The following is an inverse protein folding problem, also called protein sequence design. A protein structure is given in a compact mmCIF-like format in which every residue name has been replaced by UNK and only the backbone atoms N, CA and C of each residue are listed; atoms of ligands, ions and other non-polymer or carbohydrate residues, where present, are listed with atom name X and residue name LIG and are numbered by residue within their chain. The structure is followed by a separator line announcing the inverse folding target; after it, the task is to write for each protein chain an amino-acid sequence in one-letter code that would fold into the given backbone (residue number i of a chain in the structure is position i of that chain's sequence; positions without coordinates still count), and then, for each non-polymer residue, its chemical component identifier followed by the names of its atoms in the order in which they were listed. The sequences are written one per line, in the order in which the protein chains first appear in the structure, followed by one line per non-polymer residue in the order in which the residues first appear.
data_IF_702659472124
#
_entry.id   IF_702659472124
#
_cell.length_a   1.000
_cell.length_b   1.000
_cell.length_c   1.000
_cell.angle_alpha   90.00
_cell.angle_beta   90.00
_cell.angle_gamma   90.00
#
_symmetry.space_group_name_H-M   'P 1'
#
loop_
_entity.id
_entity.type
_entity.pdbx_description
1 polymer ?
#
# COMPACT_ATOMS: atom_id res chain seq x y z
N UNK A 1 63.23 -0.38 -5.37
CA UNK A 1 63.46 0.09 -4.29
C UNK A 1 63.83 -0.25 -3.16
N UNK A 2 63.16 -1.67 -3.11
CA UNK A 2 62.92 -3.31 -1.81
C UNK A 2 63.89 -3.47 -2.25
N UNK A 3 64.20 -4.02 -3.31
CA UNK A 3 65.43 -5.06 -4.25
C UNK A 3 66.74 -4.65 -3.83
N UNK A 4 66.92 -2.90 -3.93
CA UNK A 4 68.05 -2.45 -4.05
C UNK A 4 68.54 -2.00 -2.87
N UNK A 5 66.98 -2.26 -1.90
CA UNK A 5 67.79 -2.26 -0.23
C UNK A 5 68.30 -3.73 0.52
N UNK A 6 67.59 -4.60 -0.25
CA UNK A 6 67.96 -6.06 0.06
C UNK A 6 69.28 -5.93 -0.87
N UNK A 7 69.84 -5.72 -1.73
CA UNK A 7 70.74 -5.92 -2.49
C UNK A 7 72.17 -5.26 -1.23
N UNK A 8 71.68 -3.77 -1.18
CA UNK A 8 72.58 -2.86 -0.07
C UNK A 8 72.79 -3.69 0.89
N UNK A 9 71.71 -4.06 1.79
CA UNK A 9 71.85 -4.70 3.30
C UNK A 9 72.74 -6.01 3.27
N UNK A 10 72.82 -6.91 2.08
CA UNK A 10 73.66 -7.90 2.10
C UNK A 10 75.32 -7.53 2.04
N UNK A 11 75.08 -6.47 1.20
CA UNK A 11 76.31 -5.90 1.00
C UNK A 11 77.38 -5.06 2.40
N UNK A 12 76.10 -4.89 2.88
CA UNK A 12 76.84 -3.60 4.20
C UNK A 12 77.13 -5.01 4.87
N UNK A 13 76.29 -6.18 5.28
CA UNK A 13 76.39 -7.61 6.11
C UNK A 13 77.93 -7.86 5.28
N UNK A 14 78.24 -8.06 4.73
CA UNK A 14 79.55 -8.40 3.84
C UNK A 14 80.44 -7.68 4.68
N UNK A 15 80.79 -6.29 4.90
CA UNK A 15 81.40 -5.09 4.80
C UNK A 15 81.76 -5.27 6.34
N UNK A 16 80.45 -5.42 7.38
CA UNK A 16 80.43 -5.86 8.75
C UNK A 16 81.81 -7.11 9.39
N UNK A 17 81.23 -8.13 8.44
CA UNK A 17 82.09 -8.96 8.66
C UNK A 17 83.92 -8.93 8.34
N UNK A 18 84.02 -7.96 7.28
CA UNK A 18 85.46 -7.46 6.63
C UNK A 18 86.04 -6.71 7.64
N UNK A 19 85.32 -6.04 8.90
CA UNK A 19 85.78 -4.70 9.61
C UNK A 19 86.07 -5.75 10.85
N UNK A 20 85.82 -6.66 11.12
CA UNK A 20 86.35 -8.04 11.94
C UNK A 20 87.75 -8.72 11.83
N UNK A 21 87.99 -8.48 10.85
CA UNK A 21 89.48 -9.34 10.26
C UNK A 21 90.29 -8.29 9.61
N UNK A 22 90.37 -7.23 9.07
CA UNK A 22 91.06 -6.15 8.86
C UNK A 22 91.19 -5.10 9.93
N UNK A 23 90.29 -4.27 10.47
CA UNK A 23 89.97 -3.46 11.03
C UNK A 23 89.50 -2.79 10.35
N UNK A 24 88.54 -1.43 11.08
CA UNK A 24 87.63 -0.47 10.67
C UNK A 24 88.44 0.71 9.22
N UNK A 25 89.46 1.07 9.57
CA UNK A 25 90.38 1.88 8.80
C UNK A 25 90.56 1.17 7.39
N UNK A 26 90.37 -0.05 6.90
CA UNK A 26 90.41 -0.70 5.84
C UNK A 26 88.99 -1.08 5.09
N UNK A 27 87.90 -0.41 5.35
CA UNK A 27 86.69 -0.92 5.42
C UNK A 27 85.97 0.47 4.62
N UNK A 28 84.84 0.04 3.82
CA UNK A 28 83.76 0.68 3.33
C UNK A 28 82.44 1.16 4.09
N UNK A 29 82.83 0.88 5.19
CA UNK A 29 81.63 0.69 6.32
C UNK A 29 81.00 1.72 6.74
N UNK A 30 81.25 2.80 6.82
CA UNK A 30 80.74 4.35 6.94
C UNK A 30 80.13 4.80 5.84
N UNK A 31 80.52 4.59 4.98
CA UNK A 31 79.98 4.82 3.31
C UNK A 31 78.95 4.46 2.73
N UNK A 32 78.85 2.87 2.95
CA UNK A 32 77.65 1.68 2.72
C UNK A 32 76.98 2.01 4.09
N UNK A 33 76.98 2.68 5.32
CA UNK A 33 76.10 2.35 6.16
C UNK A 33 75.13 3.88 6.01
N UNK A 34 76.07 4.84 5.77
CA UNK A 34 74.96 5.72 5.48
C UNK A 34 74.41 5.94 4.19
N UNK A 35 74.88 5.38 3.18
CA UNK A 35 73.80 5.16 2.11
C UNK A 35 72.98 4.38 2.50
N UNK A 36 73.32 2.89 3.02
CA UNK A 36 71.92 2.60 3.34
C UNK A 36 71.00 3.51 4.29
N UNK A 37 71.34 3.87 5.38
CA UNK A 37 70.09 4.73 5.61
C UNK A 37 69.48 5.80 4.72
N UNK A 38 70.38 6.29 4.07
CA UNK A 38 69.89 7.25 2.71
C UNK A 38 68.54 6.82 2.13
N UNK A 39 68.83 5.36 1.54
CA UNK A 39 67.84 4.36 0.62
C UNK A 39 66.36 3.84 1.60
N UNK A 40 66.87 3.79 2.83
CA UNK A 40 65.95 3.56 3.92
C UNK A 40 65.08 4.73 4.01
N UNK A 41 65.31 5.94 4.17
CA UNK A 41 64.83 6.98 4.35
C UNK A 41 63.86 7.52 2.94
N UNK A 42 64.23 7.53 1.76
CA UNK A 42 63.90 7.65 0.90
C UNK A 42 62.81 6.12 0.38
N UNK A 43 62.74 4.87 0.63
CA UNK A 43 61.85 3.86 0.77
C UNK A 43 60.65 4.09 1.55
N UNK A 44 60.84 4.66 3.10
CA UNK A 44 59.64 4.97 4.09
C UNK A 44 59.02 6.33 3.29
N UNK A 45 59.92 7.59 2.89
CA UNK A 45 59.49 8.38 2.43
C UNK A 45 58.06 8.15 1.18
N UNK A 46 58.73 7.19 0.09
CA UNK A 46 57.64 7.03 -0.78
C UNK A 46 56.27 5.79 -0.37
N UNK A 47 56.35 5.46 0.83
CA UNK A 47 55.66 4.50 1.22
C UNK A 47 54.74 5.11 2.12
N UNK A 48 54.67 6.45 2.36
CA UNK A 48 53.89 7.28 3.56
C UNK A 48 52.94 7.91 2.21
N UNK A 49 54.18 8.53 1.11
CA UNK A 49 53.04 9.00 0.27
C UNK A 49 51.97 8.23 -0.33
N UNK A 50 52.27 7.31 -0.92
CA UNK A 50 51.69 6.28 -1.18
C UNK A 50 50.53 6.23 -0.71
N UNK A 51 50.93 5.33 1.26
CA UNK A 51 49.75 4.72 1.96
C UNK A 51 48.81 6.39 2.45
N UNK A 52 49.28 7.77 1.97
CA UNK A 52 48.67 9.17 2.11
C UNK A 52 47.73 9.05 0.66
N UNK A 53 48.17 8.65 -0.43
CA UNK A 53 47.39 9.06 -1.81
C UNK A 53 46.43 7.68 -1.89
N UNK A 54 46.63 6.60 -1.53
CA UNK A 54 45.25 5.95 -0.72
C UNK A 54 44.14 5.91 0.06
N UNK A 55 44.67 6.36 1.29
CA UNK A 55 43.95 7.14 2.20
C UNK A 55 42.93 8.39 1.76
N UNK A 56 43.37 8.75 0.86
CA UNK A 56 42.49 10.11 0.46
C UNK A 56 41.60 9.74 -1.03
N UNK A 57 41.96 8.90 -1.23
CA UNK A 57 41.11 7.75 -2.52
C UNK A 57 40.10 7.17 -2.09
N UNK A 58 40.33 6.82 -0.93
CA UNK A 58 39.28 5.64 -0.09
C UNK A 58 38.29 6.87 0.81
N UNK A 59 38.92 7.84 1.07
CA UNK A 59 38.00 8.80 2.19
C UNK A 59 36.82 9.62 0.85
N UNK A 60 37.33 9.38 -0.74
CA UNK A 60 36.76 9.79 -1.58
C UNK A 60 35.41 9.30 -1.64
N UNK A 61 36.17 8.05 -2.00
CA UNK A 61 35.22 6.85 -2.70
C UNK A 61 33.76 6.99 -1.63
N UNK A 62 34.30 7.02 -0.33
CA UNK A 62 33.36 6.69 0.93
C UNK A 62 31.90 8.13 0.63
N UNK A 63 32.51 9.40 0.58
CA UNK A 63 32.27 10.27 0.31
C UNK A 63 31.07 10.06 -1.18
N UNK A 64 31.31 9.44 -2.08
CA UNK A 64 30.51 9.25 -3.01
C UNK A 64 29.29 8.19 -3.00
N UNK A 65 29.94 7.15 -2.03
CA UNK A 65 29.07 5.71 -1.66
C UNK A 65 27.95 6.64 -0.58
N UNK A 66 28.32 7.45 0.37
CA UNK A 66 27.07 8.21 1.74
C UNK A 66 26.34 8.67 0.56
N UNK A 67 26.62 9.84 -0.52
CA UNK A 67 25.84 10.39 -1.48
C UNK A 67 24.83 9.83 -1.82
N UNK A 68 25.48 8.98 -2.45
CA UNK A 68 24.71 8.07 -3.38
C UNK A 68 23.60 7.21 -2.58
N UNK A 69 23.94 7.02 -1.56
CA UNK A 69 23.01 6.28 -0.56
C UNK A 69 21.51 7.21 0.19
N UNK A 70 22.36 8.27 0.01
CA UNK A 70 20.95 9.51 0.47
C UNK A 70 20.30 9.79 -0.63
N UNK A 71 20.86 10.08 -2.14
CA UNK A 71 20.15 9.92 -2.73
C UNK A 71 18.56 9.11 -2.95
N UNK A 72 18.92 7.92 -3.30
CA UNK A 72 18.49 6.58 -2.94
C UNK A 72 17.71 6.88 -2.18
N UNK A 73 17.95 6.91 -0.44
CA UNK A 73 17.14 6.80 0.55
C UNK A 73 15.73 7.91 -0.07
N UNK A 74 16.13 9.37 -0.76
CA UNK A 74 15.05 10.15 -0.90
C UNK A 74 14.29 9.66 -1.94
N UNK A 75 14.82 8.87 -3.18
CA UNK A 75 13.90 8.68 -3.96
C UNK A 75 13.44 7.44 -3.90
N UNK A 76 13.05 6.62 -2.66
CA UNK A 76 12.71 5.40 -1.91
C UNK A 76 11.75 5.98 -1.41
N UNK A 77 11.73 7.16 -0.75
CA UNK A 77 10.50 7.82 0.48
C UNK A 77 9.93 8.73 -0.70
N UNK A 78 10.10 9.35 -1.79
CA UNK A 78 9.55 10.27 -2.64
C UNK A 78 8.50 9.02 -3.03
N UNK A 79 8.59 7.79 -4.18
CA UNK A 79 8.10 6.98 -4.12
C UNK A 79 6.77 6.07 -3.30
N UNK A 80 7.50 5.90 -2.07
CA UNK A 80 6.32 5.52 -0.96
C UNK A 80 5.20 6.72 -0.55
N UNK A 81 5.71 8.08 -1.05
CA UNK A 81 4.75 8.67 -0.46
C UNK A 81 3.64 8.68 -1.84
N UNK A 82 4.44 8.96 -2.99
CA UNK A 82 3.50 8.70 -4.33
C UNK A 82 2.21 7.64 -4.14
N UNK A 83 3.06 6.18 -4.10
CA UNK A 83 2.48 5.52 -3.31
C UNK A 83 1.05 5.24 -2.63
N UNK A 84 1.32 5.95 -1.50
CA UNK A 84 0.24 6.28 -0.41
C UNK A 84 -0.75 7.19 -1.19
N UNK A 85 -0.51 8.47 -1.65
CA UNK A 85 -1.07 9.44 -2.38
C UNK A 85 -2.28 8.87 -3.39
N UNK A 86 -1.53 7.35 -3.89
CA UNK A 86 -2.71 7.10 -5.06
C UNK A 86 -3.53 5.80 -4.38
N UNK A 87 -2.83 5.17 -3.52
CA UNK A 87 -4.14 4.13 -2.87
C UNK A 87 -4.82 4.93 -1.94
N UNK A 88 -4.70 6.46 -1.55
CA UNK A 88 -5.87 7.23 -1.18
C UNK A 88 -6.59 7.64 -2.14
N UNK A 89 -6.27 8.17 -2.97
CA UNK A 89 -6.85 8.63 -4.22
C UNK A 89 -7.68 7.30 -5.09
N UNK A 90 -7.16 6.37 -5.16
CA UNK A 90 -8.08 5.07 -5.91
C UNK A 90 -9.24 4.75 -4.69
N UNK A 91 -8.77 4.81 -3.45
CA UNK A 91 -9.92 4.12 -1.95
C UNK A 91 -11.19 5.50 -2.69
N UNK A 92 -10.60 6.91 -2.58
CA UNK A 92 -11.98 7.84 -2.74
C UNK A 92 -12.88 8.02 -4.01
N UNK A 93 -12.21 7.79 -4.86
CA UNK A 93 -12.77 7.20 -6.20
C UNK A 93 -13.45 6.33 -6.49
N UNK A 94 -12.92 4.78 -6.11
CA UNK A 94 -14.44 3.68 -5.60
C UNK A 94 -15.06 3.96 -4.59
N UNK A 95 -15.24 4.53 -3.97
CA UNK A 95 -16.46 5.05 -3.01
C UNK A 95 -16.95 6.24 -3.85
N UNK A 96 -16.73 6.81 -3.98
CA UNK A 96 -17.57 7.70 -5.11
C UNK A 96 -18.50 7.09 -6.47
N UNK A 97 -17.40 5.86 -7.40
CA UNK A 97 -18.10 5.50 -8.16
C UNK A 97 -19.39 4.11 -7.70
N UNK A 98 -18.70 3.64 -6.97
CA UNK A 98 -19.30 2.76 -5.94
C UNK A 98 -20.81 2.70 -5.09
N UNK A 99 -20.67 3.92 -4.30
CA UNK A 99 -21.49 4.03 -3.17
C UNK A 99 -22.44 5.27 -3.55
N UNK A 100 -23.49 4.87 -2.72
CA UNK A 100 -24.66 6.65 -2.87
C UNK A 100 -24.31 6.99 -1.43
N UNK A 101 -24.40 8.59 -1.95
CA UNK A 101 -23.50 9.18 -0.76
C UNK A 101 -24.77 9.52 0.28
N UNK A 102 -25.94 9.52 -0.21
CA UNK A 102 -27.27 9.66 0.96
C UNK A 102 -27.19 8.22 1.92
N UNK A 103 -27.40 6.95 1.34
CA UNK A 103 -27.36 6.17 2.42
C UNK A 103 -26.16 5.10 2.66
N UNK A 104 -25.15 5.29 2.07
CA UNK A 104 -23.66 4.44 2.32
C UNK A 104 -23.88 3.27 1.67
N UNK A 105 -24.80 3.06 0.90
CA UNK A 105 -25.19 1.60 0.36
C UNK A 105 -24.71 1.25 -1.21
N UNK A 106 -24.43 0.02 -1.85
CA UNK A 106 -23.52 -0.07 -2.87
C UNK A 106 -24.93 0.67 -3.85
N UNK A 107 -24.44 2.15 -5.14
CA UNK A 107 -24.97 2.63 -5.64
C UNK A 107 -25.22 2.29 -7.16
N UNK A 108 -25.94 3.05 -7.95
CA UNK A 108 -26.95 2.10 -9.46
C UNK A 108 -25.42 1.72 -10.15
N UNK A 109 -24.44 2.59 -10.00
CA UNK A 109 -23.51 1.64 -11.04
C UNK A 109 -22.81 0.10 -10.47
N UNK A 110 -22.87 -0.06 -8.86
CA UNK A 110 -22.34 -1.12 -8.64
C UNK A 110 -23.71 -1.82 -8.75
N UNK A 111 -25.36 -1.41 -8.67
CA UNK A 111 -26.16 -2.48 -8.92
C UNK A 111 -26.36 -2.95 -10.26
N UNK A 112 -25.91 -2.32 -11.05
CA UNK A 112 -25.72 -2.92 -12.39
C UNK A 112 -25.05 -3.58 -13.06
N UNK A 113 -23.15 -3.45 -12.39
CA UNK A 113 -21.85 -4.50 -12.32
C UNK A 113 -22.66 -5.79 -11.91
N UNK A 114 -22.94 -5.93 -10.61
CA UNK A 114 -23.81 -6.60 -10.13
C UNK A 114 -24.91 -7.43 -10.61
N UNK A 115 -25.95 -6.74 -11.25
CA UNK A 115 -26.77 -7.98 -11.86
C UNK A 115 -26.35 -8.00 -13.30
N UNK A 116 -25.27 -7.95 -13.83
CA UNK A 116 -24.92 -7.92 -15.17
C UNK A 116 -24.43 -8.93 -15.10
N UNK A 117 -23.40 -9.08 -14.02
CA UNK A 117 -22.55 -10.43 -13.42
C UNK A 117 -23.15 -11.87 -12.88
N UNK A 118 -24.66 -11.27 -13.05
CA UNK A 118 -25.23 -12.36 -12.29
C UNK A 118 -25.58 -13.80 -13.47
N UNK A 119 -24.18 -14.88 -13.14
CA UNK A 119 -25.17 -15.69 -14.26
C UNK A 119 -25.70 -16.81 -13.36
N UNK A 120 -26.89 -16.99 -13.20
CA UNK A 120 -27.95 -17.21 -12.68
C UNK A 120 -28.03 -18.79 -12.47
N UNK A 121 -27.04 -19.35 -11.43
CA UNK A 121 -27.44 -20.72 -10.91
C UNK A 121 -29.21 -20.60 -10.01
N UNK A 122 -29.35 -21.38 -10.28
CA UNK A 122 -31.36 -22.12 -9.94
C UNK A 122 -31.57 -21.23 -8.73
N UNK A 123 -30.11 -21.10 -7.52
CA UNK A 123 -30.81 -20.47 -6.02
C UNK A 123 -30.64 -19.29 -6.12
N UNK A 124 -30.54 -18.30 -7.17
CA UNK A 124 -30.69 -16.40 -6.90
C UNK A 124 -31.85 -15.74 -6.99
N UNK A 125 -32.20 -14.62 -5.78
CA UNK A 125 -33.38 -14.56 -5.90
C UNK A 125 -32.97 -12.72 -5.97
N UNK A 126 -33.75 -11.94 -6.89
CA UNK A 126 -33.81 -11.14 -6.73
C UNK A 126 -34.88 -9.97 -6.31
N UNK A 127 -34.69 -9.11 -5.24
CA UNK A 127 -35.49 -8.65 -4.13
C UNK A 127 -35.42 -7.20 -5.06
N UNK A 128 -36.86 -6.50 -5.11
CA UNK A 128 -37.03 -5.24 -5.17
C UNK A 128 -37.80 -4.78 -4.44
N UNK A 129 -37.39 -3.35 -4.08
CA UNK A 129 -38.09 -2.05 -2.97
C UNK A 129 -37.91 -1.03 -3.44
N UNK A 130 -39.37 -0.31 -3.38
CA UNK A 130 -40.00 1.24 -3.41
C UNK A 130 -40.15 1.96 -2.90
N UNK A 131 -39.83 2.93 -2.26
CA UNK A 131 -40.20 3.79 -1.06
C UNK A 131 -41.51 4.47 -1.58
N UNK A 132 -42.50 4.70 -0.86
CA UNK A 132 -43.80 5.29 -1.31
C UNK A 132 -43.37 6.79 -0.72
N UNK A 133 -44.20 7.69 -1.25
CA UNK A 133 -44.68 8.78 -1.00
C UNK A 133 -43.19 9.95 -0.87
N UNK A 134 -42.14 9.51 -1.03
CA UNK A 134 -40.66 10.54 -1.09
C UNK A 134 -41.11 11.29 -2.33
N UNK A 135 -41.77 11.34 -3.17
CA UNK A 135 -42.21 13.20 -3.86
C UNK A 135 -42.89 14.00 -3.29
N UNK A 136 -44.07 13.33 -2.45
CA UNK A 136 -45.02 14.07 -1.11
C UNK A 136 -44.31 14.68 -0.30
N UNK A 137 -43.02 13.77 0.05
CA UNK A 137 -42.30 14.40 1.56
C UNK A 137 -41.75 15.47 1.32
N UNK A 138 -40.95 15.19 0.01
CA UNK A 138 -39.76 16.30 -0.30
C UNK A 138 -40.51 17.79 -0.53
N UNK A 139 -41.81 17.74 -1.46
CA UNK A 139 -42.82 18.75 -1.83
C UNK A 139 -43.47 19.01 -0.49
N UNK A 140 -43.48 18.48 0.54
CA UNK A 140 -44.18 18.93 1.85
C UNK A 140 -43.53 19.30 3.14
N UNK A 141 -41.92 18.83 2.95
CA UNK A 141 -41.15 18.91 3.98
C UNK A 141 -39.49 19.79 3.71
N UNK A 142 -39.48 19.62 2.21
CA UNK A 142 -38.39 19.82 1.59
C UNK A 142 -37.48 18.26 1.68
N UNK A 143 -36.56 18.25 0.49
CA UNK A 143 -35.60 17.43 0.36
C UNK A 143 -34.89 16.91 1.47
N UNK A 144 -34.19 17.52 2.71
CA UNK A 144 -33.42 17.02 3.46
C UNK A 144 -34.73 16.23 4.42
N UNK A 145 -35.84 16.14 4.31
CA UNK A 145 -36.73 15.44 4.85
C UNK A 145 -36.72 13.97 3.89
N UNK A 146 -36.74 14.33 2.74
CA UNK A 146 -36.51 12.89 1.76
C UNK A 146 -35.31 12.28 2.17
N UNK A 147 -34.39 13.15 2.15
CA UNK A 147 -33.31 12.12 2.01
C UNK A 147 -33.05 11.24 3.29
N UNK A 148 -33.29 12.04 4.54
CA UNK A 148 -33.89 11.49 5.81
C UNK A 148 -34.93 10.23 5.82
N UNK A 149 -35.66 10.20 5.15
CA UNK A 149 -36.65 9.15 4.96
C UNK A 149 -35.89 7.78 4.07
N UNK A 150 -35.34 8.22 3.04
CA UNK A 150 -34.59 7.49 2.12
C UNK A 150 -33.38 6.93 3.15
N UNK A 151 -32.41 7.54 3.59
CA UNK A 151 -31.79 7.05 4.76
C UNK A 151 -32.30 5.94 5.91
N UNK A 152 -33.15 6.25 6.45
CA UNK A 152 -34.30 5.67 7.77
C UNK A 152 -34.20 3.58 7.10
N UNK A 153 -34.89 4.26 5.57
CA UNK A 153 -35.05 2.83 5.07
C UNK A 153 -33.68 1.55 4.68
N UNK A 154 -32.89 2.57 4.34
CA UNK A 154 -31.51 1.79 3.84
C UNK A 154 -31.19 1.27 5.28
N UNK A 155 -31.30 2.03 6.51
CA UNK A 155 -30.33 1.14 7.62
C UNK A 155 -31.36 -0.09 8.31
N UNK A 156 -32.44 -0.07 7.92
CA UNK A 156 -33.67 -1.38 8.31
C UNK A 156 -33.85 -1.98 7.01
N UNK A 157 -33.56 -1.67 5.63
CA UNK A 157 -33.37 -3.10 5.00
C UNK A 157 -31.76 -3.26 4.89
N UNK A 158 -31.02 -2.78 5.52
CA UNK A 158 -29.05 -3.41 5.44
C UNK A 158 -29.31 -4.01 6.77
N UNK A 159 -29.93 -3.67 7.85
CA UNK A 159 -30.26 -4.54 9.47
C UNK A 159 -31.21 -5.89 9.00
N UNK A 160 -31.59 -5.71 8.08
CA UNK A 160 -32.85 -7.19 7.75
C UNK A 160 -32.56 -8.00 7.28
N UNK A 161 -31.28 -7.49 5.85
CA UNK A 161 -30.63 -8.98 5.57
C UNK A 161 -29.05 -9.27 6.05
N UNK A 162 -28.72 -10.29 5.79
CA UNK A 162 -27.76 -10.53 6.34
C UNK A 162 -26.24 -10.32 5.51
N UNK A 163 -25.08 -10.06 6.16
CA UNK A 163 -24.45 -9.44 5.63
C UNK A 163 -23.79 -9.66 3.88
N UNK A 164 -24.43 -11.24 3.79
CA UNK A 164 -23.37 -12.26 2.86
C UNK A 164 -24.59 -11.84 1.71
N UNK A 165 -25.17 -11.33 1.85
CA UNK A 165 -25.93 -11.26 0.67
C UNK A 165 -25.85 -9.76 -0.07
N UNK A 166 -26.23 -9.27 -1.27
CA UNK A 166 -26.05 -7.76 -1.68
C UNK A 166 -27.25 -7.03 -1.12
N UNK A 167 -27.06 -5.53 -0.95
CA UNK A 167 -28.28 -5.07 -0.96
C UNK A 167 -27.55 -3.23 -1.76
N UNK A 168 -27.94 -2.93 -2.56
CA UNK A 168 -27.55 -1.32 -3.23
C UNK A 168 -28.88 -0.87 -3.33
N UNK A 169 -29.03 0.41 -3.96
CA UNK A 169 -29.86 1.44 -4.19
C UNK A 169 -29.64 1.35 -5.44
N UNK A 170 -30.87 1.53 -6.58
CA UNK A 170 -30.71 1.81 -7.69
C UNK A 170 -30.94 3.08 -8.46
N UNK A 171 -31.73 3.96 -7.09
CA UNK A 171 -31.77 5.66 -7.83
C UNK A 171 -33.01 6.13 -6.81
N UNK A 172 -33.26 7.44 -6.95
CA UNK A 172 -34.72 7.72 -6.03
C UNK A 172 -35.03 7.33 -4.85
N UNK A 173 -35.79 6.19 -4.88
CA UNK A 173 -36.69 5.81 -4.22
C UNK A 173 -37.05 4.58 -4.12
N UNK A 174 -36.14 3.66 -5.07
CA UNK A 174 -35.71 2.11 -5.53
C UNK A 174 -34.04 1.93 -5.11
N UNK A 175 -34.38 0.35 -4.38
CA UNK A 175 -33.30 -0.50 -4.11
C UNK A 175 -33.85 -2.06 -4.18
N UNK A 176 -32.55 -2.43 -4.25
CA UNK A 176 -32.35 -3.84 -4.92
C UNK A 176 -31.76 -4.54 -3.39
N UNK A 177 -32.20 -5.99 -3.40
CA UNK A 177 -31.27 -6.88 -2.97
C UNK A 177 -31.19 -8.29 -3.81
N UNK A 178 -30.24 -8.67 -3.78
CA UNK A 178 -29.26 -10.21 -4.33
C UNK A 178 -28.97 -11.26 -2.90
N UNK A 179 -29.99 -12.27 -3.24
CA UNK A 179 -29.65 -12.80 -2.23
C UNK A 179 -28.91 -14.25 -2.87
N UNK A 180 -28.45 -15.21 -2.00
CA UNK A 180 -28.17 -16.35 -2.49
C UNK A 180 -28.48 -17.37 -1.78
N UNK A 181 -28.78 -19.06 -1.83
CA UNK A 181 -28.97 -19.77 -1.14
C UNK A 181 -29.92 -20.19 -0.44
N UNK A 182 -31.19 -19.30 -0.60
CA UNK A 182 -32.56 -19.07 0.14
C UNK A 182 -33.57 -19.64 -0.40
N UNK A 183 -34.41 -20.38 0.05
CA UNK A 183 -35.62 -20.91 -0.03
C UNK A 183 -36.60 -19.57 0.37
N UNK A 184 -37.98 -20.20 -0.54
CA UNK A 184 -39.40 -18.82 -0.72
C UNK A 184 -39.72 -18.69 0.14
N UNK A 185 -39.15 -19.58 1.70
CA UNK A 185 -39.58 -19.57 3.16
C UNK A 185 -39.02 -18.51 3.49
N UNK A 186 -37.84 -18.56 3.61
CA UNK A 186 -36.12 -17.96 4.12
C UNK A 186 -36.45 -16.14 3.82
N UNK A 187 -37.15 -16.06 2.62
CA UNK A 187 -37.02 -14.80 1.84
C UNK A 187 -38.16 -14.16 2.20
N UNK A 188 -39.45 -15.03 2.71
CA UNK A 188 -40.70 -14.68 3.20
C UNK A 188 -40.28 -13.89 4.41
N UNK A 189 -39.57 -14.75 5.40
CA UNK A 189 -39.55 -14.71 6.32
C UNK A 189 -38.92 -13.15 6.48
N UNK A 190 -37.67 -12.98 5.98
CA UNK A 190 -36.40 -11.80 5.86
C UNK A 190 -38.10 -10.31 5.69
N UNK A 191 -38.55 -10.65 5.01
CA UNK A 191 -39.77 -9.78 4.34
C UNK A 191 -40.64 -9.11 5.56
N UNK A 192 -40.93 -10.19 6.18
CA UNK A 192 -41.56 -10.25 7.57
C UNK A 192 -41.06 -9.83 8.95
N UNK A 193 -39.48 -10.18 9.32
CA UNK A 193 -38.77 -9.38 9.65
C UNK A 193 -38.72 -7.85 9.56
N UNK A 194 -38.12 -7.21 8.13
CA UNK A 194 -38.49 -6.00 7.56
C UNK A 194 -39.44 -5.19 7.82
N UNK A 195 -40.50 -6.09 7.58
CA UNK A 195 -41.84 -5.34 8.33
C UNK A 195 -42.13 -5.07 9.95
N UNK A 196 -41.76 -5.72 10.98
CA UNK A 196 -41.29 -5.30 12.34
C UNK A 196 -40.37 -4.34 12.21
N UNK A 197 -39.00 -4.39 11.58
CA UNK A 197 -37.91 -3.24 11.83
C UNK A 197 -38.89 -1.72 11.24
N UNK A 198 -39.16 -1.88 10.65
CA UNK A 198 -39.88 -0.45 9.41
C UNK A 198 -41.14 -0.08 10.56
N UNK A 199 -42.29 -1.05 11.01
CA UNK A 199 -42.83 -0.44 11.95
C UNK A 199 -42.63 -0.09 13.27
N UNK A 200 -41.12 -0.38 14.01
CA UNK A 200 -40.89 -0.14 14.64
C UNK A 200 -40.04 1.48 14.48
N UNK A 201 -39.20 1.37 13.65
CA UNK A 201 -38.95 2.82 13.14
C UNK A 201 -39.94 4.20 13.11
N UNK A 202 -40.70 3.27 12.41
CA UNK A 202 -42.03 4.48 11.87
C UNK A 202 -42.89 4.71 13.39
N UNK A 203 -42.96 3.83 14.68
CA UNK A 203 -43.12 4.56 16.10
C UNK A 203 -42.62 5.49 16.27
N UNK A 204 -41.14 5.82 16.31
CA UNK A 204 -40.03 6.76 16.81
C UNK A 204 -40.35 8.13 15.93
N UNK A 205 -40.86 7.70 14.45
CA UNK A 205 -40.81 9.11 13.90
C UNK A 205 -42.19 9.11 12.85
N UNK A 206 -43.28 9.68 13.94
CA UNK A 206 -44.77 9.34 13.88
C UNK A 206 -45.00 10.32 12.60
N UNK A 207 -44.07 11.45 12.42
CA UNK A 207 -44.87 12.58 11.45
C UNK A 207 -44.14 11.94 10.14
N UNK A 208 -43.02 10.98 9.82
CA UNK A 208 -43.10 10.65 8.67
C UNK A 208 -43.00 9.18 8.06
N UNK A 209 -43.73 8.45 8.89
CA UNK A 209 -43.94 6.56 8.68
C UNK A 209 -43.43 6.32 7.61
N UNK A 210 -42.06 5.22 7.52
CA UNK A 210 -41.97 4.54 6.50
C UNK A 210 -42.92 3.60 5.93
N UNK A 211 -43.02 3.56 4.38
CA UNK A 211 -43.77 3.01 3.72
C UNK A 211 -42.94 2.61 2.35
N UNK A 212 -43.17 1.42 1.99
CA UNK A 212 -42.85 0.58 0.70
C UNK A 212 -43.39 -0.53 0.22
N UNK A 213 -43.26 -0.35 -1.02
CA UNK A 213 -43.68 -1.48 -1.99
C UNK A 213 -42.54 -2.52 -2.28
N UNK A 214 -42.64 -4.09 -1.96
CA UNK A 214 -41.66 -5.11 -2.25
C UNK A 214 -41.95 -5.87 -3.47
N UNK A 215 -41.16 -6.65 -3.82
CA UNK A 215 -41.48 -7.89 -4.31
C UNK A 215 -40.18 -8.44 -4.69
N UNK A 216 -40.48 -9.91 -5.20
CA UNK A 216 -38.75 -10.32 -5.42
C UNK A 216 -39.35 -11.86 -6.53
N UNK A 217 -38.31 -12.34 -7.63
CA UNK A 217 -38.60 -13.16 -8.42
C UNK A 217 -36.99 -14.28 -8.16
N UNK A 218 -37.33 -15.82 -8.31
CA UNK A 218 -36.32 -16.41 -8.27
C UNK A 218 -36.12 -16.95 -9.51
N UNK A 219 -34.82 -17.02 -9.81
CA UNK A 219 -34.02 -17.63 -10.89
C UNK A 219 -35.13 -19.13 -11.36
N UNK A 220 -34.99 -19.42 -10.46
CA UNK A 220 -35.47 -21.06 -9.94
C UNK A 220 -37.17 -21.32 -11.22
N UNK A 221 -37.63 -20.07 -10.80
CA UNK A 221 -38.91 -19.65 -11.30
C UNK A 221 -39.16 -19.09 -12.89
N UNK A 222 -37.58 -19.27 -13.56
CA UNK A 222 -37.67 -18.37 -15.04
C UNK A 222 -36.68 -19.49 -15.53
N UNK A 223 -36.50 -20.96 -15.91
CA UNK A 223 -35.33 -21.48 -16.41
C UNK A 223 -35.52 -21.14 -18.34
N UNK A 224 -34.33 -20.78 -18.41
CA UNK A 224 -34.23 -20.61 -19.23
C UNK A 224 -34.00 -19.27 -20.14
N UNK A 225 -34.72 -18.47 -19.11
CA UNK A 225 -34.28 -16.77 -19.48
C UNK A 225 -32.92 -15.94 -18.74
N UNK A 226 -31.90 -16.20 -19.45
CA UNK A 226 -30.48 -15.87 -19.06
C UNK A 226 -30.84 -13.71 -19.49
#
# INVERSE_FOLDING_TARGET
KMKELDEYFISLHKEIYRVRTVGYEHTDIISKSERFFKICDEATGLAEVYAQRKATSLATLEKFITADIVVLMLLIGYEFIKAVRFAAMNRILRHKAYLDNATGLPNKNKCEEILGELNPPEDIIVCSFDLNNLRRINDSMGHDAGDAYIYRFAVCLRSSIPSEHFVGRLGGDEFIAVLQGLDKQAVRKLFEDLRKDIAAESKEHREIPLSYAAGFAMASDYPGKT
#
